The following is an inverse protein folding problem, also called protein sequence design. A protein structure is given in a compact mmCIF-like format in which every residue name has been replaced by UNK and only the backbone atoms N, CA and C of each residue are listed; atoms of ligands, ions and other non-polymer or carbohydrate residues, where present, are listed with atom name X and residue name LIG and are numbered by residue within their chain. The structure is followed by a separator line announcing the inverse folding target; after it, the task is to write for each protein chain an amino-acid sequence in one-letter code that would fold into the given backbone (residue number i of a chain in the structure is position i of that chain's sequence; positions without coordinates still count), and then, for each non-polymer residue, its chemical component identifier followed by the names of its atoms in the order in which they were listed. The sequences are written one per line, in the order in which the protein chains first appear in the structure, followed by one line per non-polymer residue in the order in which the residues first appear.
data_IF_355496118079
#
_entry.id   IF_355496118079
#
_cell.length_a   1.000
_cell.length_b   1.000
_cell.length_c   1.000
_cell.angle_alpha   90.00
_cell.angle_beta   90.00
_cell.angle_gamma   90.00
#
_symmetry.space_group_name_H-M   'P 1'
#
loop_
_entity.id
_entity.type
_entity.pdbx_description
1 polymer ?
#
# COMPACT_ATOMS: atom_id res chain seq x y z
N UNK A 1 24.94 -7.76 45.04
CA UNK A 1 23.69 -8.52 45.93
C UNK A 1 22.43 -8.90 44.70
N UNK A 2 23.40 -9.56 43.67
CA UNK A 2 22.59 -10.98 43.38
C UNK A 2 20.54 -11.00 43.19
N UNK A 3 20.33 -10.86 41.83
CA UNK A 3 19.22 -11.96 41.45
C UNK A 3 19.32 -11.81 39.93
N UNK A 4 19.83 -12.45 38.88
CA UNK A 4 19.55 -12.83 38.27
C UNK A 4 18.44 -14.06 37.94
N UNK A 5 17.31 -13.87 37.14
CA UNK A 5 16.25 -15.03 37.12
C UNK A 5 16.31 -15.64 35.26
N UNK A 6 17.10 -17.03 35.03
CA UNK A 6 17.15 -17.65 34.05
C UNK A 6 16.23 -18.79 34.64
N UNK A 7 14.80 -18.25 33.32
CA UNK A 7 14.08 -19.81 33.55
C UNK A 7 14.39 -19.88 32.00
N UNK A 8 14.22 -21.46 31.60
CA UNK A 8 14.89 -22.28 30.80
C UNK A 8 13.53 -23.20 30.69
N UNK A 9 13.55 -23.51 29.09
CA UNK A 9 13.18 -25.10 28.46
C UNK A 9 11.45 -24.76 28.80
N UNK A 10 10.87 -25.01 27.46
CA UNK A 10 10.25 -25.91 27.18
C UNK A 10 9.83 -26.66 25.91
N UNK A 11 10.67 -27.17 24.81
CA UNK A 11 10.49 -27.58 23.72
C UNK A 11 9.20 -28.87 23.54
N UNK A 12 7.93 -28.55 23.06
CA UNK A 12 7.15 -29.94 22.90
C UNK A 12 7.52 -29.99 21.53
N UNK A 13 7.26 -31.54 20.92
CA UNK A 13 7.24 -32.22 20.20
C UNK A 13 5.92 -32.82 19.23
N UNK A 14 5.74 -32.81 18.52
CA UNK A 14 4.71 -33.60 17.34
C UNK A 14 3.31 -33.66 17.23
N UNK A 15 3.07 -33.38 15.80
CA UNK A 15 1.63 -33.27 16.01
C UNK A 15 1.20 -33.13 14.18
N UNK A 16 1.32 -34.10 13.38
CA UNK A 16 0.24 -35.37 12.81
C UNK A 16 -0.11 -34.49 11.75
N UNK A 17 0.23 -34.68 10.53
CA UNK A 17 0.03 -34.42 9.24
C UNK A 17 -1.50 -34.64 8.41
N UNK A 18 -2.68 -34.15 8.31
CA UNK A 18 -3.42 -34.79 7.91
C UNK A 18 -3.53 -33.99 6.15
N UNK A 19 -3.22 -34.80 5.02
CA UNK A 19 -3.73 -34.61 3.61
C UNK A 19 -5.09 -35.18 3.26
N UNK A 20 -6.00 -34.71 3.06
CA UNK A 20 -7.30 -34.36 2.81
C UNK A 20 -7.26 -34.21 1.18
N UNK A 21 -6.72 -35.19 0.65
CA UNK A 21 -7.12 -35.32 -1.30
C UNK A 21 -8.34 -35.44 -1.53
N UNK A 22 -8.84 -34.52 -1.85
CA UNK A 22 -10.67 -34.66 -2.27
C UNK A 22 -10.32 -35.47 -4.20
N UNK A 23 -11.08 -36.61 -4.25
CA UNK A 23 -10.71 -36.78 -6.01
C UNK A 23 -11.78 -36.32 -6.55
N UNK A 24 -11.40 -35.75 -7.67
CA UNK A 24 -11.91 -35.37 -9.01
C UNK A 24 -12.38 -36.24 -9.91
N UNK A 25 -13.89 -36.29 -10.10
CA UNK A 25 -14.39 -36.99 -10.99
C UNK A 25 -13.96 -37.22 -12.82
N UNK A 26 -13.96 -38.30 -12.82
CA UNK A 26 -13.01 -38.40 -14.64
C UNK A 26 -14.29 -38.08 -15.93
N UNK A 27 -14.00 -36.95 -16.64
CA UNK A 27 -14.83 -36.67 -17.89
C UNK A 27 -14.06 -37.21 -19.11
N UNK A 28 -14.88 -38.09 -19.98
CA UNK A 28 -14.63 -39.64 -20.50
C UNK A 28 -14.05 -38.87 -22.21
N UNK A 29 -13.49 -39.66 -22.38
CA UNK A 29 -12.51 -39.34 -23.99
C UNK A 29 -13.52 -39.03 -25.41
N UNK A 30 -13.01 -38.04 -26.25
CA UNK A 30 -13.97 -37.94 -27.38
C UNK A 30 -12.42 -37.68 -28.52
N UNK A 31 -12.77 -39.07 -28.95
CA UNK A 31 -11.43 -38.54 -30.39
C UNK A 31 -12.58 -38.84 -31.58
N UNK A 32 -11.68 -38.19 -32.15
CA UNK A 32 -11.54 -38.18 -34.03
C UNK A 32 -11.57 -37.09 -34.65
N UNK A 33 -11.22 -36.53 -35.85
CA UNK A 33 -10.23 -37.18 -36.88
C UNK A 33 -9.33 -36.02 -37.60
N UNK A 34 -7.93 -36.24 -38.12
CA UNK A 34 -7.30 -35.64 -38.18
C UNK A 34 -7.99 -34.89 -40.59
N UNK A 35 -7.32 -33.94 -40.28
CA UNK A 35 -7.14 -33.30 -41.57
C UNK A 35 -6.33 -31.92 -41.95
N UNK A 36 -5.25 -31.77 -42.26
CA UNK A 36 -4.48 -31.30 -43.71
C UNK A 36 -4.98 -29.69 -43.90
N UNK A 37 -3.86 -28.91 -43.79
CA UNK A 37 -2.77 -28.31 -44.82
C UNK A 37 -4.06 -26.84 -45.16
N UNK A 38 -3.26 -25.58 -45.14
CA UNK A 38 -2.40 -24.44 -45.78
C UNK A 38 -3.62 -23.38 -46.03
N UNK A 39 -2.88 -21.87 -46.53
CA UNK A 39 -3.44 -20.87 -46.03
C UNK A 39 -3.91 -19.48 -46.46
N UNK A 40 -4.46 -18.68 -46.04
CA UNK A 40 -4.45 -16.92 -46.34
C UNK A 40 -5.39 -16.37 -45.29
N UNK A 41 -5.74 -15.37 -45.46
CA UNK A 41 -4.58 -14.00 -45.30
C UNK A 41 -4.51 -13.09 -43.68
N UNK A 42 -3.60 -12.68 -43.55
CA UNK A 42 -3.23 -11.67 -42.67
C UNK A 42 -4.87 -10.09 -42.64
N UNK A 43 -5.13 -10.11 -41.52
CA UNK A 43 -5.46 -8.76 -41.10
C UNK A 43 -4.71 -7.47 -40.98
N UNK A 44 -4.65 -6.78 -42.11
CA UNK A 44 -3.62 -5.53 -42.22
C UNK A 44 -3.96 -4.66 -41.02
N UNK A 45 -3.20 -4.07 -40.55
CA UNK A 45 -2.89 -3.26 -39.40
C UNK A 45 -3.38 -2.20 -39.95
N UNK A 46 -4.94 -1.74 -39.43
CA UNK A 46 -5.55 -0.15 -39.84
C UNK A 46 -4.99 0.74 -38.65
N UNK A 47 -3.94 1.53 -38.98
CA UNK A 47 -3.28 2.57 -38.23
C UNK A 47 -4.57 3.40 -38.40
N UNK A 48 -5.25 3.47 -37.24
CA UNK A 48 -6.12 4.67 -37.32
C UNK A 48 -5.32 5.18 -35.27
N UNK A 49 -4.60 6.71 -35.54
CA UNK A 49 -4.31 6.89 -34.84
C UNK A 49 -5.14 7.32 -33.77
N UNK A 50 -4.90 6.16 -32.73
CA UNK A 50 -5.80 5.95 -30.95
C UNK A 50 -5.25 7.58 -31.18
N UNK A 51 -6.60 8.32 -30.60
CA UNK A 51 -6.45 9.75 -29.59
C UNK A 51 -5.91 9.34 -28.48
N UNK A 52 -4.70 10.42 -28.19
CA UNK A 52 -3.75 10.79 -27.03
C UNK A 52 -5.25 9.60 -25.33
N UNK A 53 -4.64 8.97 -25.33
CA UNK A 53 -5.39 8.63 -23.48
C UNK A 53 -5.08 9.51 -22.74
N UNK A 54 -6.02 10.76 -22.65
CA UNK A 54 -6.10 11.86 -21.41
C UNK A 54 -5.83 10.65 -20.66
N UNK A 55 -4.22 10.90 -19.70
CA UNK A 55 -4.00 10.95 -18.42
C UNK A 55 -5.21 10.69 -17.56
N UNK A 56 -5.74 9.70 -16.80
CA UNK A 56 -6.70 10.48 -15.96
C UNK A 56 -6.33 11.08 -14.77
N UNK A 57 -5.79 11.77 -14.94
CA UNK A 57 -5.94 12.82 -13.13
C UNK A 57 -6.57 12.54 -12.47
N UNK A 58 -6.35 12.16 -11.30
CA UNK A 58 -6.97 11.98 -9.81
C UNK A 58 -7.82 13.73 -10.02
N UNK A 59 -8.64 13.93 -9.07
CA UNK A 59 -8.99 15.17 -9.22
C UNK A 59 -7.95 16.03 -8.95
N UNK A 60 -7.29 17.09 -9.72
CA UNK A 60 -5.89 18.04 -9.84
C UNK A 60 -6.91 19.09 -9.15
N UNK A 61 -7.21 19.02 -8.82
CA UNK A 61 -7.61 20.68 -8.23
C UNK A 61 -7.64 20.58 -6.74
N UNK A 62 -6.93 20.00 -6.05
CA UNK A 62 -6.57 20.87 -4.40
C UNK A 62 -4.91 21.90 -4.87
N UNK A 63 -4.72 22.75 -4.07
CA UNK A 63 -4.08 23.54 -4.20
C UNK A 63 -2.91 22.90 -4.03
N UNK A 64 -1.61 23.82 -4.51
CA UNK A 64 -0.26 23.52 -4.64
C UNK A 64 -0.14 23.47 -3.11
N UNK A 65 0.87 22.56 -2.69
CA UNK A 65 1.61 22.40 -1.18
C UNK A 65 2.94 22.46 -1.42
N UNK A 66 3.62 23.91 -0.60
CA UNK A 66 5.14 23.98 -0.60
C UNK A 66 5.74 22.90 0.59
N UNK A 67 6.78 22.08 -0.22
CA UNK A 67 7.50 21.33 0.43
C UNK A 67 7.96 22.22 1.56
N UNK A 68 8.00 21.61 2.62
CA UNK A 68 9.03 22.31 3.99
C UNK A 68 10.52 21.60 3.49
N UNK A 69 11.17 22.65 3.59
CA UNK A 69 12.96 22.38 4.00
C UNK A 69 12.90 20.97 5.24
N UNK A 70 13.48 20.23 4.63
CA UNK A 70 14.30 19.24 5.56
C UNK A 70 14.58 19.63 6.50
N UNK A 71 13.85 19.58 7.78
CA UNK A 71 14.75 19.81 9.29
C UNK A 71 14.76 19.01 10.19
N UNK A 72 14.32 17.92 9.87
CA UNK A 72 14.30 16.55 10.83
C UNK A 72 13.38 16.85 11.80
N UNK A 73 13.31 15.76 12.51
CA UNK A 73 12.73 15.99 13.93
C UNK A 73 12.24 14.81 14.57
N UNK A 74 11.24 15.07 15.64
CA UNK A 74 10.40 13.43 15.85
C UNK A 74 9.42 13.82 14.75
N UNK A 75 9.05 12.29 14.28
CA UNK A 75 7.22 12.19 14.19
C UNK A 75 6.33 12.39 15.33
N UNK A 76 5.09 12.90 15.10
CA UNK A 76 4.01 13.20 15.58
C UNK A 76 3.40 12.19 15.45
N UNK A 77 2.71 11.70 17.23
CA UNK A 77 1.76 10.15 17.13
C UNK A 77 0.59 10.99 16.91
N UNK A 78 -0.55 10.37 15.96
CA UNK A 78 -1.72 11.25 15.73
C UNK A 78 -3.36 10.24 16.33
N UNK A 79 -2.70 9.23 15.66
CA UNK A 79 -3.90 8.16 16.02
C UNK A 79 -5.30 8.15 15.67
N UNK A 80 -5.59 8.71 14.73
CA UNK A 80 -6.80 8.85 14.31
C UNK A 80 -7.28 8.17 13.15
N UNK A 81 -8.43 7.51 12.96
CA UNK A 81 -9.23 6.40 12.36
C UNK A 81 -10.16 7.36 11.37
N UNK A 82 -10.47 7.10 10.21
CA UNK A 82 -10.95 8.22 9.43
C UNK A 82 -11.77 7.06 8.31
N UNK A 83 -12.97 7.27 8.15
CA UNK A 83 -14.37 6.36 7.57
C UNK A 83 -14.92 7.43 6.61
N UNK A 84 -14.73 8.47 6.83
CA UNK A 84 -15.29 9.64 5.73
C UNK A 84 -14.49 10.54 5.68
N UNK A 85 -14.99 11.53 4.58
CA UNK A 85 -14.20 12.66 4.12
C UNK A 85 -14.49 13.98 5.33
N UNK A 86 -15.45 14.02 6.28
CA UNK A 86 -15.72 14.73 7.39
C UNK A 86 -14.63 14.89 8.26
N UNK A 87 -14.74 13.39 8.46
CA UNK A 87 -13.71 13.12 9.80
C UNK A 87 -12.57 13.75 9.70
N UNK A 88 -11.79 13.56 7.98
CA UNK A 88 -10.40 13.55 7.69
C UNK A 88 -10.76 15.16 7.99
N UNK A 89 -11.62 16.31 7.53
CA UNK A 89 -11.41 17.66 7.18
C UNK A 89 -11.18 18.10 9.02
N UNK A 90 -12.15 17.32 9.89
CA UNK A 90 -11.96 17.64 11.22
C UNK A 90 -10.95 17.54 12.08
N UNK A 91 -9.98 16.91 11.64
CA UNK A 91 -8.45 16.66 12.11
C UNK A 91 -7.62 17.49 12.50
N UNK A 92 -7.62 18.35 13.27
CA UNK A 92 -6.96 19.00 13.68
C UNK A 92 -5.78 19.61 14.00
N UNK A 93 -5.18 18.40 14.49
CA UNK A 93 -3.54 17.50 14.78
C UNK A 93 -2.81 17.42 13.63
N UNK A 94 -3.00 17.71 12.37
CA UNK A 94 -2.48 17.49 11.14
C UNK A 94 -2.58 18.97 10.49
N UNK A 95 -1.85 18.95 9.03
CA UNK A 95 -1.89 19.89 8.60
C UNK A 95 -3.23 19.89 7.46
N UNK A 96 -3.64 21.21 7.19
CA UNK A 96 -4.69 21.62 6.35
C UNK A 96 -4.63 20.57 5.14
N UNK A 97 -3.58 20.61 4.25
CA UNK A 97 -2.96 20.15 3.28
C UNK A 97 -3.44 18.68 3.31
N UNK A 98 -2.91 17.81 4.23
CA UNK A 98 -2.73 16.47 4.43
C UNK A 98 -4.63 16.22 4.51
N UNK A 99 -4.90 17.15 5.69
CA UNK A 99 -6.77 16.59 5.36
C UNK A 99 -7.25 16.51 4.29
N UNK A 100 -7.23 17.52 3.23
CA UNK A 100 -7.97 17.67 1.93
C UNK A 100 -6.99 16.87 1.60
N UNK A 101 -6.06 16.26 1.45
CA UNK A 101 -5.81 15.65 0.72
C UNK A 101 -6.33 13.79 0.87
N UNK A 102 -6.31 13.56 1.83
CA UNK A 102 -7.15 12.48 2.39
C UNK A 102 -8.79 12.80 2.27
N UNK A 103 -9.38 13.95 2.57
CA UNK A 103 -10.79 14.01 2.44
C UNK A 103 -10.65 13.60 1.25
N UNK A 104 -10.35 14.15 0.23
CA UNK A 104 -10.58 13.52 -1.82
C UNK A 104 -10.64 12.56 -1.83
N UNK A 105 -10.08 11.86 -0.81
CA UNK A 105 -9.58 10.02 -1.26
C UNK A 105 -11.01 9.30 -0.54
N UNK A 106 -11.08 9.35 1.07
CA UNK A 106 -12.29 8.57 1.08
C UNK A 106 -13.53 8.37 0.87
N UNK A 107 -13.89 7.39 0.88
CA UNK A 107 -15.05 6.97 0.11
C UNK A 107 -15.68 6.95 -1.51
N UNK A 108 -14.07 7.53 -1.81
CA UNK A 108 -13.63 7.59 -4.12
C UNK A 108 -13.25 6.61 -4.39
N UNK A 109 -13.80 5.82 -5.57
CA UNK A 109 -13.10 4.59 -6.19
C UNK A 109 -11.89 4.98 -7.01
N UNK A 110 -11.23 4.49 -7.15
CA UNK A 110 -9.93 4.74 -7.96
C UNK A 110 -10.04 4.01 -9.40
N UNK A 111 -9.04 4.55 -10.12
CA UNK A 111 -9.16 3.83 -11.41
C UNK A 111 -9.10 2.30 -11.38
N UNK A 112 -8.96 1.60 -10.95
CA UNK A 112 -8.84 0.15 -10.52
C UNK A 112 -10.39 -0.40 -9.81
N UNK A 113 -10.74 0.58 -9.85
CA UNK A 113 -12.89 0.23 -9.10
C UNK A 113 -12.63 -0.08 -7.38
N UNK A 114 -11.27 0.53 -7.11
CA UNK A 114 -11.24 0.19 -5.79
C UNK A 114 -11.55 1.37 -5.13
N UNK A 115 -12.51 1.41 -3.79
CA UNK A 115 -13.21 2.85 -2.78
C UNK A 115 -12.04 2.08 -1.59
N UNK A 116 -11.58 3.33 -1.27
CA UNK A 116 -10.56 3.72 0.38
C UNK A 116 -12.20 3.99 0.91
N UNK A 117 -11.85 2.94 1.88
CA UNK A 117 -13.26 2.61 3.01
C UNK A 117 -12.52 3.33 4.52
N UNK A 118 -10.99 3.36 4.70
CA UNK A 118 -10.84 3.76 5.90
C UNK A 118 -9.29 4.47 5.87
N UNK A 119 -8.66 4.92 6.55
CA UNK A 119 -7.46 5.52 6.88
C UNK A 119 -7.32 5.35 8.41
N UNK A 120 -6.16 4.32 8.81
CA UNK A 120 -5.62 5.09 10.07
C UNK A 120 -4.70 5.54 9.90
N UNK A 121 -4.49 6.76 10.45
CA UNK A 121 -3.34 7.89 10.46
C UNK A 121 -2.62 7.66 11.57
N UNK A 122 -1.33 7.02 11.72
CA UNK A 122 -0.80 6.88 12.47
C UNK A 122 0.40 7.82 13.27
N UNK A 123 0.73 8.85 12.02
CA UNK A 123 1.39 9.83 12.64
C UNK A 123 1.74 10.76 11.02
N UNK A 124 2.46 11.94 12.23
CA UNK A 124 3.31 13.06 10.65
C UNK A 124 4.19 13.74 11.30
N UNK A 125 5.34 13.78 10.31
CA UNK A 125 6.49 14.66 10.07
C UNK A 125 6.36 15.55 9.90
N UNK A 126 7.44 17.20 10.67
CA UNK A 126 7.05 18.10 9.89
C UNK A 126 7.83 18.65 8.26
N UNK A 127 8.93 17.64 8.13
CA UNK A 127 9.26 17.39 7.21
C UNK A 127 8.18 17.14 5.52
N UNK A 128 7.14 17.40 6.06
CA UNK A 128 6.02 17.04 4.99
C UNK A 128 5.68 15.21 4.77
N UNK A 129 5.79 14.21 5.85
CA UNK A 129 5.62 13.08 5.76
C UNK A 129 4.63 12.73 7.16
N UNK A 130 3.85 11.70 6.52
CA UNK A 130 2.62 10.96 7.11
C UNK A 130 2.52 9.28 6.70
N UNK A 131 2.55 8.92 7.96
CA UNK A 131 2.29 7.22 8.15
C UNK A 131 0.87 6.81 8.35
N UNK A 132 0.11 5.45 8.14
CA UNK A 132 -0.65 4.83 8.35
C UNK A 132 -0.91 3.72 7.41
N UNK A 133 -2.28 3.23 7.65
CA UNK A 133 -2.69 2.15 6.98
C UNK A 133 -4.22 2.75 6.60
N UNK A 134 -3.88 2.24 5.65
CA UNK A 134 -5.76 2.61 4.06
C UNK A 134 -6.12 1.34 3.99
N UNK A 135 -7.65 1.08 4.24
CA UNK A 135 -8.66 -0.02 3.63
C UNK A 135 -9.08 0.19 2.69
N UNK A 136 -9.50 -0.63 1.50
CA UNK A 136 -9.97 -0.34 0.38
C UNK A 136 -10.87 -1.57 0.35
N UNK A 137 -12.05 -1.39 -0.61
CA UNK A 137 -12.92 -2.25 -1.02
C UNK A 137 -12.22 -3.60 -1.83
N UNK A 138 -11.03 -3.46 -1.93
CA UNK A 138 -10.22 -4.16 -2.58
C UNK A 138 -8.74 -5.07 -1.72
N UNK A 139 -8.70 -4.59 -0.28
CA UNK A 139 -7.58 -4.67 0.44
C UNK A 139 -7.18 -3.40 1.16
N UNK A 140 -6.37 -4.11 2.07
CA UNK A 140 -5.51 -3.18 2.87
C UNK A 140 -4.12 -2.42 2.43
N UNK A 141 -3.40 -2.01 3.02
CA UNK A 141 -1.95 -1.74 3.10
C UNK A 141 -1.15 -0.64 3.95
N UNK A 142 -0.39 -0.61 4.33
CA UNK A 142 0.58 0.60 4.72
C UNK A 142 0.89 1.09 4.15
N UNK A 143 1.17 2.63 3.88
CA UNK A 143 1.17 3.99 3.56
C UNK A 143 1.70 5.10 4.05
N UNK A 144 2.95 5.13 3.45
CA UNK A 144 3.48 6.24 3.70
C UNK A 144 3.51 8.07 2.52
N UNK A 145 2.63 8.45 3.01
CA UNK A 145 2.64 9.44 2.39
C UNK A 145 3.52 10.52 2.23
N UNK A 146 3.86 11.26 1.36
CA UNK A 146 4.81 12.65 1.16
C UNK A 146 4.74 13.80 0.84
N UNK A 147 5.23 15.00 0.19
CA UNK A 147 5.00 15.88 -0.36
C UNK A 147 6.23 15.94 -1.34
N UNK A 148 5.54 16.05 -2.43
CA UNK A 148 6.77 15.51 -3.68
C UNK A 148 5.62 16.83 -4.78
N UNK A 149 6.52 17.29 -5.71
CA UNK A 149 6.23 17.99 -6.67
C UNK A 149 5.06 18.88 -6.31
N UNK A 150 5.06 19.54 -5.65
CA UNK A 150 3.53 20.09 -4.77
C UNK A 150 2.42 19.67 -4.66
N UNK A 151 2.71 18.15 -4.48
CA UNK A 151 1.22 17.90 -3.81
C UNK A 151 1.82 17.08 -3.12
N UNK A 152 0.69 16.25 -2.12
CA UNK A 152 0.69 15.12 -1.30
C UNK A 152 0.30 14.04 -2.20
N UNK A 153 1.49 12.84 -2.31
CA UNK A 153 1.73 11.42 -2.65
C UNK A 153 1.69 10.70 -2.21
N UNK A 154 1.83 9.01 -2.72
CA UNK A 154 2.18 7.98 -2.50
C UNK A 154 3.02 8.18 -2.92
N UNK A 155 4.12 7.55 -1.48
CA UNK A 155 5.67 7.59 -1.54
C UNK A 155 6.04 6.05 -1.96
N UNK A 156 5.39 5.17 -0.68
CA UNK A 156 5.30 3.77 -0.84
C UNK A 156 4.48 3.42 -0.01
N UNK A 157 3.81 2.40 -0.46
CA UNK A 157 2.70 1.42 -0.07
C UNK A 157 2.71 -0.23 -0.48
N UNK A 158 2.44 -0.84 0.74
CA UNK A 158 2.69 -2.23 0.94
C UNK A 158 1.92 -3.08 2.14
N UNK A 159 1.72 -4.12 1.53
CA UNK A 159 1.35 -5.24 2.97
C UNK A 159 1.54 -6.12 3.35
N UNK A 160 3.25 -6.26 3.04
CA UNK A 160 4.03 -6.89 3.42
C UNK A 160 5.72 -5.94 4.00
N UNK A 161 5.86 -6.49 5.02
CA UNK A 161 7.10 -6.13 5.41
C UNK A 161 8.09 -6.07 4.61
N UNK A 162 8.91 -4.13 4.21
CA UNK A 162 9.25 -4.32 3.29
C UNK A 162 10.85 -4.11 3.50
N UNK A 163 12.20 -3.90 2.75
CA UNK A 163 12.88 -3.27 3.25
C UNK A 163 13.25 -1.99 3.44
N UNK A 164 14.16 -1.86 4.47
CA UNK A 164 14.32 -0.22 5.57
C UNK A 164 15.22 0.43 4.36
N UNK A 165 15.98 -0.43 3.74
CA UNK A 165 16.74 0.28 1.86
C UNK A 165 15.55 1.34 1.43
N UNK A 166 14.18 1.05 0.94
CA UNK A 166 13.49 1.52 0.12
C UNK A 166 12.91 2.65 0.98
N UNK A 167 12.70 2.85 2.10
CA UNK A 167 12.38 3.96 3.01
C UNK A 167 13.38 5.44 2.78
N UNK A 168 14.57 4.66 2.98
CA UNK A 168 15.82 5.60 3.46
C UNK A 168 15.85 6.06 1.56
N UNK A 169 15.63 5.46 0.96
CA UNK A 169 15.79 5.90 -0.96
C UNK A 169 14.88 7.39 -1.23
N UNK A 170 13.68 7.17 -0.41
CA UNK A 170 12.99 7.97 -0.58
C UNK A 170 12.68 8.97 0.54
N UNK A 171 13.94 9.28 1.23
CA UNK A 171 14.11 10.29 2.17
C UNK A 171 13.10 10.05 3.24
N UNK A 172 12.49 8.81 3.74
CA UNK A 172 11.35 8.97 4.82
C UNK A 172 11.92 9.18 6.02
N UNK A 173 12.25 9.84 6.58
CA UNK A 173 12.73 10.10 8.38
C UNK A 173 12.60 8.69 9.27
N UNK A 174 13.38 8.21 10.01
CA UNK A 174 13.25 7.24 10.35
C UNK A 174 12.63 7.70 11.74
N UNK A 175 11.78 6.46 13.03
CA UNK A 175 11.37 6.56 13.93
C UNK A 175 9.94 6.76 14.09
N UNK A 176 9.40 6.11 12.32
CA UNK A 176 8.11 6.25 12.65
C UNK A 176 7.00 5.36 13.27
N UNK A 177 6.43 6.02 13.90
CA UNK A 177 5.36 5.39 14.88
C UNK A 177 4.58 3.76 14.00
N UNK A 178 5.20 2.99 14.90
CA UNK A 178 4.80 1.53 14.63
C UNK A 178 5.15 1.16 12.77
N UNK A 179 6.19 1.64 12.31
CA UNK A 179 6.35 0.64 11.07
C UNK A 179 7.39 -0.05 11.41
N UNK A 180 7.35 -0.87 10.72
CA UNK A 180 8.54 -1.91 10.53
C UNK A 180 8.93 -2.04 9.52
N UNK A 181 10.48 -2.70 9.20
CA UNK A 181 10.83 -3.24 7.77
C UNK A 181 11.77 -4.04 8.23
N UNK A 182 12.38 -4.97 6.82
CA UNK A 182 13.16 -5.57 6.95
C UNK A 182 15.08 -5.22 6.83
N UNK A 183 15.55 -5.14 7.80
CA UNK A 183 16.67 -4.92 7.53
C UNK A 183 17.74 -6.01 7.54
N UNK A 184 19.70 -5.85 7.72
CA UNK A 184 20.16 -6.98 7.47
C UNK A 184 20.16 -8.32 8.06
N UNK A 185 19.68 -8.12 9.66
CA UNK A 185 19.90 -8.63 10.59
C UNK A 185 17.81 -9.37 10.90
N UNK A 186 17.13 -8.73 10.18
CA UNK A 186 15.89 -9.10 10.32
C UNK A 186 14.69 -7.83 10.52
N UNK A 187 14.12 -8.17 10.64
CA UNK A 187 12.65 -7.33 11.15
C UNK A 187 13.22 -6.33 12.15
N UNK A 188 13.19 -5.08 11.55
CA UNK A 188 13.64 -3.88 12.88
C UNK A 188 12.45 -2.24 12.65
N UNK A 189 12.37 -1.86 13.86
CA UNK A 189 11.32 -0.51 13.88
C UNK A 189 12.38 0.70 12.60
N UNK A 190 11.46 1.23 12.16
CA UNK A 190 11.87 2.20 10.75
C UNK A 190 12.19 3.57 11.63
#
# INVERSE_FOLDING_TARGET
MRRVTILASAAVLLGVATACTEPMPPSPPSSGPPATLSPAPEPSPTNSPTPPLEESTMPSSLPPVSQPTPQGGPWQKVDATLTSPDEARALTAVPESLRAFLAARIGHEDEAGCTMTEVDLRGVHPDGFAFGTEDTSCGGAHTVWGITEGRWEYIVQFQDAMPCEYLRQNDVPRGVPGLRCVGDEGAEDY
#
